data_IF_788207846633
#
_entry.id   IF_788207846633
#
_cell.length_a   1.000
_cell.length_b   1.000
_cell.length_c   1.000
_cell.angle_alpha   90.00
_cell.angle_beta   90.00
_cell.angle_gamma   90.00
#
_symmetry.space_group_name_H-M   'P 1'
#
loop_
_entity.id
_entity.type
_entity.pdbx_description
1 polymer ?
#
# COMPACT_ATOMS: atom_id res chain seq x y z
N UNK A 1 -15.20 8.21 -5.26
CA UNK A 1 -16.45 7.64 -4.55
C UNK A 1 -17.32 8.93 -4.66
N UNK A 2 -16.88 9.86 -3.97
CA UNK A 2 -17.65 11.10 -3.25
C UNK A 2 -18.37 11.90 -4.50
N UNK A 3 -17.44 12.11 -5.57
CA UNK A 3 -18.10 12.69 -6.47
C UNK A 3 -19.56 12.38 -7.56
N UNK A 4 -18.98 10.63 -7.22
CA UNK A 4 -20.28 9.68 -7.66
C UNK A 4 -21.73 10.09 -6.87
N UNK A 5 -21.51 9.93 -5.40
CA UNK A 5 -22.40 10.17 -3.99
C UNK A 5 -23.03 11.77 -4.44
N UNK A 6 -21.82 12.32 -4.76
CA UNK A 6 -22.63 13.76 -4.80
C UNK A 6 -23.78 13.82 -5.67
N UNK A 7 -23.49 13.41 -6.56
CA UNK A 7 -24.17 13.14 -7.75
C UNK A 7 -25.74 12.89 -7.43
N UNK A 8 -26.04 11.57 -6.46
CA UNK A 8 -26.93 10.77 -6.46
C UNK A 8 -28.06 10.35 -7.69
N UNK A 9 -26.81 10.00 -8.77
CA UNK A 9 -27.58 9.29 -9.64
C UNK A 9 -27.59 8.07 -10.11
N UNK A 10 -28.48 7.20 -10.15
CA UNK A 10 -28.54 5.62 -10.44
C UNK A 10 -28.81 4.88 -8.97
N UNK A 11 -28.01 3.79 -9.22
CA UNK A 11 -27.49 3.36 -7.64
C UNK A 11 -27.34 4.35 -6.07
N UNK A 12 -26.93 5.37 -6.40
CA UNK A 12 -26.47 6.51 -5.22
C UNK A 12 -27.60 7.13 -5.29
N UNK A 13 -28.50 6.78 -5.33
CA UNK A 13 -29.89 8.50 -5.49
C UNK A 13 -29.88 8.30 -4.22
N UNK A 14 -30.20 9.41 -3.35
CA UNK A 14 -30.27 9.35 -1.83
C UNK A 14 -29.40 9.28 -1.32
N UNK A 15 -27.86 8.51 -1.51
CA UNK A 15 -26.80 8.26 -0.65
C UNK A 15 -25.93 9.97 -0.13
N UNK A 16 -25.94 9.82 1.09
CA UNK A 16 -25.01 10.60 1.43
C UNK A 16 -23.01 10.71 1.24
N UNK A 17 -22.74 11.56 0.96
CA UNK A 17 -21.06 11.54 0.35
C UNK A 17 -20.57 12.08 1.69
N UNK A 18 -21.13 12.13 2.70
CA UNK A 18 -20.29 12.12 4.14
C UNK A 18 -20.94 11.06 4.98
N UNK A 19 -21.18 9.63 4.62
CA UNK A 19 -22.03 8.90 5.18
C UNK A 19 -20.69 7.88 5.10
N UNK A 20 -19.95 7.23 6.03
CA UNK A 20 -18.62 6.75 5.86
C UNK A 20 -19.56 4.91 5.27
N UNK A 21 -20.68 4.90 5.61
CA UNK A 21 -21.20 3.71 5.31
C UNK A 21 -21.13 3.19 3.66
N UNK A 22 -21.43 3.90 2.86
CA UNK A 22 -21.10 4.09 1.32
C UNK A 22 -19.94 4.05 0.79
N UNK A 23 -18.94 4.19 1.77
CA UNK A 23 -17.55 4.02 1.14
C UNK A 23 -16.86 2.76 2.02
N UNK A 24 -17.70 1.91 2.71
CA UNK A 24 -17.41 0.86 3.20
C UNK A 24 -17.58 -0.40 2.46
N UNK A 25 -19.09 0.07 2.21
CA UNK A 25 -19.65 -0.99 0.98
C UNK A 25 -19.11 -0.89 -0.31
N UNK A 26 -18.15 0.28 -0.58
CA UNK A 26 -18.00 -0.33 -2.15
C UNK A 26 -15.53 0.02 -1.80
N UNK A 27 -15.35 -0.63 -0.71
CA UNK A 27 -14.12 -0.71 -0.48
C UNK A 27 -13.34 -0.25 -0.80
N UNK A 28 -13.94 1.85 -0.98
CA UNK A 28 -13.44 2.48 -0.91
C UNK A 28 -12.85 3.29 0.80
N UNK A 29 -11.67 4.35 0.77
CA UNK A 29 -11.40 4.53 1.87
C UNK A 29 -12.38 6.28 2.10
N UNK A 30 -13.31 6.38 3.35
CA UNK A 30 -13.86 7.42 3.65
C UNK A 30 -12.15 8.80 3.63
N UNK A 31 -12.62 9.52 2.63
CA UNK A 31 -11.88 10.96 2.96
C UNK A 31 -12.35 12.25 3.69
N UNK A 32 -12.10 12.51 4.31
CA UNK A 32 -12.66 13.48 5.91
C UNK A 32 -12.29 15.25 4.91
N UNK A 33 -13.24 15.81 4.93
CA UNK A 33 -13.18 17.35 4.17
C UNK A 33 -12.17 18.04 3.94
N UNK A 34 -11.48 17.52 5.44
CA UNK A 34 -9.67 18.75 5.47
C UNK A 34 -8.72 17.86 4.99
N UNK A 35 -9.01 16.75 5.02
CA UNK A 35 -7.96 15.67 3.96
C UNK A 35 -7.82 15.12 2.53
N UNK A 36 -9.41 16.18 2.15
CA UNK A 36 -9.63 15.93 0.27
C UNK A 36 -8.56 17.00 -0.07
N UNK A 37 -8.01 16.71 -1.55
CA UNK A 37 -6.66 17.11 -1.98
C UNK A 37 -7.02 18.25 -2.59
N UNK A 38 -8.50 19.16 -2.92
CA UNK A 38 -9.01 20.42 -2.64
C UNK A 38 -8.84 21.14 -2.12
N UNK A 39 -9.14 20.52 -0.78
CA UNK A 39 -8.70 21.59 0.36
C UNK A 39 -6.89 21.67 0.73
N UNK A 40 -6.04 20.83 0.67
CA UNK A 40 -5.11 20.97 0.47
C UNK A 40 -4.46 21.94 0.00
N UNK A 41 -4.66 21.72 -1.96
CA UNK A 41 -4.55 22.63 -2.58
C UNK A 41 -4.35 23.85 -2.09
N UNK A 42 -6.24 24.29 -1.52
CA UNK A 42 -6.25 25.70 -1.40
C UNK A 42 -5.84 26.41 -0.10
N UNK A 43 -4.86 25.19 0.76
CA UNK A 43 -3.75 25.87 1.74
C UNK A 43 -2.36 25.74 1.78
N UNK A 44 -1.83 25.40 0.26
CA UNK A 44 -0.94 24.87 -0.32
C UNK A 44 0.25 26.15 -0.31
N UNK A 45 0.05 26.97 -0.39
CA UNK A 45 0.49 28.46 -0.15
C UNK A 45 0.73 29.14 1.24
N UNK A 46 0.23 28.09 2.16
CA UNK A 46 0.20 28.74 3.19
C UNK A 46 1.76 28.04 4.23
N UNK A 47 2.17 28.61 5.45
CA UNK A 47 3.52 28.02 5.70
C UNK A 47 3.04 27.17 6.69
N UNK A 48 2.18 27.16 7.19
CA UNK A 48 1.15 26.21 7.73
C UNK A 48 1.01 24.89 7.09
N UNK A 49 1.41 24.38 6.07
CA UNK A 49 1.15 23.57 5.01
C UNK A 49 1.64 22.33 5.00
N UNK A 50 2.69 21.80 6.11
CA UNK A 50 3.06 20.81 6.89
C UNK A 50 2.11 19.96 8.18
N UNK A 51 2.15 21.52 8.40
CA UNK A 51 0.66 20.93 10.18
C UNK A 51 -0.65 20.47 9.28
N UNK A 52 -1.29 21.09 8.06
CA UNK A 52 -2.22 20.52 6.94
C UNK A 52 -2.22 18.82 6.77
N UNK A 53 -1.15 19.12 6.32
CA UNK A 53 -1.03 17.26 5.82
C UNK A 53 -0.56 16.51 6.61
N UNK A 54 0.07 16.64 8.28
CA UNK A 54 0.33 15.32 9.08
C UNK A 54 -1.22 15.45 9.93
N UNK A 55 -2.25 16.55 10.10
CA UNK A 55 -3.48 16.60 10.56
C UNK A 55 -4.33 16.13 9.02
N UNK A 56 -4.60 16.44 8.12
CA UNK A 56 -5.14 15.48 7.04
C UNK A 56 -4.80 13.62 7.17
N UNK A 57 -3.42 13.02 7.39
CA UNK A 57 -3.00 11.90 8.10
C UNK A 57 -3.57 11.77 8.60
N UNK A 58 -4.00 12.23 9.98
CA UNK A 58 -4.11 11.26 11.27
C UNK A 58 -6.04 11.83 10.89
N UNK A 59 -6.27 12.43 10.37
CA UNK A 59 -7.92 12.13 10.18
C UNK A 59 -8.49 11.34 9.12
N UNK A 60 -7.79 10.65 8.28
CA UNK A 60 -7.60 9.26 7.05
C UNK A 60 -7.97 8.38 7.95
N UNK A 61 -6.50 8.19 8.91
CA UNK A 61 -6.51 6.81 9.62
C UNK A 61 -7.51 6.73 11.36
N UNK A 62 -8.08 7.92 11.49
CA UNK A 62 -9.23 7.82 12.38
C UNK A 62 -10.25 7.15 12.11
N UNK A 63 -10.55 7.52 10.43
CA UNK A 63 -11.76 6.90 9.76
C UNK A 63 -11.62 5.44 9.35
N UNK A 64 -10.51 5.46 9.04
CA UNK A 64 -9.79 4.48 8.48
C UNK A 64 -9.24 3.23 9.07
N UNK A 65 -9.65 2.67 10.01
CA UNK A 65 -8.60 1.80 10.80
C UNK A 65 -7.64 0.48 10.29
N UNK A 66 -7.97 0.72 9.06
CA UNK A 66 -6.38 -0.60 8.47
C UNK A 66 -5.32 0.31 7.92
N UNK A 67 -5.50 1.67 7.98
CA UNK A 67 -4.37 2.79 7.40
C UNK A 67 -4.04 3.22 9.31
N UNK A 68 -4.57 2.93 10.24
CA UNK A 68 -4.00 3.35 11.61
C UNK A 68 -2.12 2.82 11.38
N UNK A 69 -1.69 4.19 12.22
CA UNK A 69 -0.40 4.02 11.75
C UNK A 69 0.45 4.00 10.85
N UNK A 70 -0.09 3.72 9.92
CA UNK A 70 0.33 3.86 8.39
C UNK A 70 1.41 5.24 7.78
N UNK A 71 0.47 6.12 7.95
CA UNK A 71 0.57 7.39 6.78
C UNK A 71 1.67 8.04 7.90
N UNK A 72 2.18 8.89 7.11
CA UNK A 72 3.52 9.58 6.92
C UNK A 72 3.44 10.76 7.88
N UNK A 73 3.73 11.54 9.50
CA UNK A 73 3.14 12.58 10.12
C UNK A 73 4.51 13.43 10.26
N UNK A 74 4.97 13.55 9.17
CA UNK A 74 5.99 14.26 9.33
C UNK A 74 6.49 15.56 8.34
N UNK A 75 5.52 16.42 7.94
CA UNK A 75 5.46 17.26 6.95
C UNK A 75 5.50 18.43 7.97
N UNK A 76 5.12 18.51 8.60
CA UNK A 76 5.21 19.62 9.97
C UNK A 76 7.09 20.19 10.10
N UNK A 77 7.81 19.17 9.67
CA UNK A 77 9.04 18.75 10.52
C UNK A 77 9.91 20.04 9.77
N UNK A 78 10.78 20.58 10.41
CA UNK A 78 11.81 22.05 10.04
C UNK A 78 13.02 22.05 9.19
N UNK A 79 12.61 20.13 8.54
CA UNK A 79 13.92 19.62 7.58
C UNK A 79 13.06 20.04 6.21
N UNK A 80 11.65 20.05 6.13
CA UNK A 80 10.75 20.08 4.72
C UNK A 80 10.26 21.90 4.84
N UNK A 81 11.00 22.55 4.02
CA UNK A 81 10.83 23.80 3.51
C UNK A 81 8.80 23.56 3.00
N UNK A 82 8.69 24.67 3.40
CA UNK A 82 6.75 24.95 3.20
C UNK A 82 6.48 25.54 2.52
N UNK A 83 7.61 25.93 0.93
CA UNK A 83 7.07 26.64 -0.20
C UNK A 83 7.31 25.57 -1.11
N UNK A 84 8.51 24.64 -1.21
CA UNK A 84 8.56 23.51 -1.70
C UNK A 84 7.42 22.12 -1.71
N UNK A 85 6.68 22.16 0.10
CA UNK A 85 5.91 21.13 -0.19
C UNK A 85 4.66 21.91 -0.67
N UNK A 86 4.12 23.08 -0.41
CA UNK A 86 3.23 23.50 -1.74
C UNK A 86 3.04 23.24 -2.78
N UNK A 87 4.27 23.92 -3.64
CA UNK A 87 4.67 23.92 -4.77
C UNK A 87 4.41 22.37 -5.26
N UNK A 88 5.08 21.05 -4.65
CA UNK A 88 4.75 19.96 -5.05
C UNK A 88 2.74 19.12 -5.35
N UNK A 89 2.17 19.81 -3.98
CA UNK A 89 0.89 20.03 -4.10
C UNK A 89 0.05 20.64 -4.99
N UNK A 90 0.52 21.30 -5.66
CA UNK A 90 0.48 21.80 -6.85
C UNK A 90 0.75 21.60 -8.29
N UNK A 91 2.22 20.74 -8.43
CA UNK A 91 2.42 20.19 -9.40
C UNK A 91 1.64 19.10 -9.47
N UNK A 92 1.76 17.93 -8.30
CA UNK A 92 0.82 16.45 -8.59
C UNK A 92 -1.01 16.81 -8.74
N UNK A 93 -1.09 18.22 -8.14
CA UNK A 93 -2.47 18.32 -8.78
C UNK A 93 -3.19 18.78 -10.00
N UNK A 94 -1.83 19.33 -10.87
CA UNK A 94 -1.94 19.81 -12.05
C UNK A 94 -1.54 18.60 -12.67
N UNK A 95 -0.82 17.84 -12.77
CA UNK A 95 -0.53 15.73 -13.05
C UNK A 95 -2.13 15.44 -12.85
N UNK A 96 -2.93 15.26 -11.93
CA UNK A 96 -3.69 13.84 -11.21
C UNK A 96 -5.15 13.98 -11.89
N UNK A 97 -5.23 15.52 -12.49
CA UNK A 97 -6.80 15.83 -12.53
C UNK A 97 -7.08 16.25 -13.97
N UNK A 98 -5.95 16.13 -14.84
CA UNK A 98 -6.11 15.92 -16.24
C UNK A 98 -7.10 15.13 -17.16
N UNK A 99 -8.48 15.12 -17.53
CA UNK A 99 -8.70 13.99 -18.26
C UNK A 99 -8.54 12.63 -18.40
N UNK A 100 -9.07 11.65 -17.19
CA UNK A 100 -9.42 10.86 -17.48
C UNK A 100 -9.80 10.02 -15.40
N UNK A 101 -10.67 10.16 -15.03
CA UNK A 101 -10.68 9.92 -13.64
C UNK A 101 -11.14 8.36 -13.39
N UNK A 102 -11.43 7.30 -14.45
CA UNK A 102 -11.04 6.22 -14.59
C UNK A 102 -10.20 5.48 -14.57
N UNK A 103 -8.91 6.30 -15.60
CA UNK A 103 -7.49 6.05 -15.35
C UNK A 103 -7.12 6.27 -14.24
N UNK A 104 -7.46 7.61 -13.62
CA UNK A 104 -6.34 8.06 -12.42
C UNK A 104 -5.75 7.08 -11.27
N UNK A 105 -6.69 6.04 -10.92
CA UNK A 105 -6.07 5.14 -10.10
C UNK A 105 -4.82 4.21 -9.99
N UNK A 106 -5.15 4.02 -11.42
CA UNK A 106 -3.75 3.18 -12.30
C UNK A 106 -2.70 4.00 -11.89
N UNK A 107 -2.83 5.05 -13.03
CA UNK A 107 -2.27 5.94 -12.99
C UNK A 107 -1.08 6.34 -11.90
N UNK A 108 -1.97 6.96 -10.75
CA UNK A 108 -1.19 6.90 -9.24
C UNK A 108 -0.55 5.77 -8.84
N UNK A 109 -1.12 4.64 -8.76
CA UNK A 109 0.16 3.48 -8.55
C UNK A 109 0.92 3.12 -9.14
N UNK A 110 0.70 3.40 -9.88
CA UNK A 110 2.09 3.36 -11.52
C UNK A 110 3.00 4.17 -10.97
N UNK A 111 2.88 5.91 -10.93
CA UNK A 111 3.98 6.76 -10.23
C UNK A 111 3.96 6.24 -8.55
N UNK A 112 3.69 5.82 -7.93
CA UNK A 112 3.92 5.61 -6.90
C UNK A 112 4.91 4.16 -6.81
N UNK A 113 4.58 2.92 -7.34
CA UNK A 113 5.57 1.85 -7.98
C UNK A 113 6.64 2.93 -8.81
N UNK A 114 6.95 3.49 -9.32
CA UNK A 114 8.30 4.03 -10.39
C UNK A 114 8.83 4.35 -9.16
N UNK A 115 7.69 6.09 -8.15
CA UNK A 115 8.93 6.16 -7.75
C UNK A 115 10.03 5.65 -6.30
N UNK A 116 9.00 4.61 -6.06
CA UNK A 116 9.04 3.35 -5.33
C UNK A 116 10.66 2.81 -5.73
N UNK A 117 10.76 2.48 -6.45
CA UNK A 117 11.75 1.97 -7.27
C UNK A 117 13.03 2.87 -7.49
N UNK A 118 12.78 3.83 -7.60
CA UNK A 118 13.74 5.19 -7.91
C UNK A 118 14.38 5.29 -6.84
N UNK A 119 14.03 5.41 -5.04
CA UNK A 119 14.42 5.29 -3.87
C UNK A 119 14.87 4.27 -4.04
N UNK A 120 14.63 3.59 -3.73
CA UNK A 120 15.37 2.21 -3.71
C UNK A 120 17.35 1.74 -4.63
N UNK A 121 16.89 2.85 -5.98
CA UNK A 121 18.14 2.64 -6.40
C UNK A 121 18.46 3.90 -5.80
N UNK A 122 18.35 4.62 -5.39
CA UNK A 122 18.76 6.08 -4.85
C UNK A 122 19.72 6.02 -3.67
N UNK A 123 18.80 5.26 -2.66
CA UNK A 123 19.43 4.24 -1.47
C UNK A 123 20.67 3.45 -1.51
N UNK A 124 20.90 3.25 -2.32
CA UNK A 124 21.81 2.01 -2.54
C UNK A 124 21.62 0.72 -2.06
N UNK A 125 20.04 0.78 -1.50
CA UNK A 125 20.12 -0.92 -1.00
C UNK A 125 19.93 -1.64 -2.02
N UNK A 126 20.32 -2.20 -2.25
CA UNK A 126 20.73 -3.64 -3.62
C UNK A 126 19.98 -4.83 -3.44
N UNK A 127 19.51 -4.77 -2.38
CA UNK A 127 18.81 -5.86 -1.23
C UNK A 127 17.67 -6.52 -1.87
N UNK A 128 17.13 -7.40 -2.27
CA UNK A 128 15.33 -7.92 -2.21
C UNK A 128 14.60 -7.75 -1.11
N UNK A 129 14.93 -7.19 -0.12
CA UNK A 129 13.90 -6.53 0.94
C UNK A 129 13.01 -5.55 0.70
N UNK A 130 13.28 -4.53 -0.05
CA UNK A 130 13.16 -3.09 -0.18
C UNK A 130 12.05 -3.03 -1.63
N UNK A 131 12.63 -3.87 -2.88
CA UNK A 131 12.13 -3.65 -4.30
C UNK A 131 12.57 -4.67 -4.78
N UNK A 132 11.41 -5.47 -5.51
CA UNK A 132 11.87 -6.68 -6.39
C UNK A 132 11.30 -5.43 -8.05
N UNK A 133 12.60 -5.43 -8.70
CA UNK A 133 12.32 -5.09 -10.16
C UNK A 133 11.00 -5.80 -10.83
N UNK A 134 10.01 -5.14 -11.11
CA UNK A 134 8.95 -5.10 -12.07
C UNK A 134 8.82 -6.79 -13.08
N UNK A 135 9.99 -6.33 -13.61
CA UNK A 135 10.08 -7.35 -14.50
C UNK A 135 10.36 -8.61 -13.68
N UNK A 136 10.26 -8.56 -12.73
CA UNK A 136 10.71 -10.52 -12.09
C UNK A 136 9.76 -10.22 -11.09
N UNK A 137 9.33 -9.81 -10.88
CA UNK A 137 7.51 -9.89 -10.22
C UNK A 137 6.69 -10.36 -11.17
N UNK A 138 7.16 -9.71 -12.26
CA UNK A 138 5.78 -10.37 -13.45
C UNK A 138 6.31 -11.53 -13.66
N UNK A 139 7.31 -11.71 -14.19
CA UNK A 139 7.65 -13.24 -13.97
C UNK A 139 7.54 -13.82 -13.34
N UNK A 140 7.51 -14.02 -11.71
CA UNK A 140 7.43 -15.02 -10.62
C UNK A 140 5.99 -15.38 -10.43
N UNK A 141 4.94 -13.97 -10.54
CA UNK A 141 3.62 -14.36 -10.74
C UNK A 141 2.98 -15.09 -11.53
N UNK A 142 3.57 -14.62 -12.89
CA UNK A 142 3.30 -15.60 -14.06
C UNK A 142 3.13 -16.82 -14.55
N UNK A 143 4.12 -17.14 -13.54
CA UNK A 143 4.56 -18.69 -13.51
C UNK A 143 4.09 -19.40 -12.06
N UNK A 144 3.98 -18.46 -11.57
CA UNK A 144 2.80 -18.88 -10.24
C UNK A 144 1.36 -18.88 -10.79
N UNK A 145 0.71 -18.35 -11.37
CA UNK A 145 -0.69 -18.39 -12.03
C UNK A 145 -1.58 -18.34 -10.47
N UNK A 146 -1.57 -17.30 -9.93
CA UNK A 146 -2.50 -17.37 -8.93
C UNK A 146 -3.88 -16.88 -8.80
N UNK A 147 -4.98 -18.12 -9.62
CA UNK A 147 -6.22 -17.79 -10.07
C UNK A 147 -7.08 -18.08 -8.86
N UNK A 148 -6.93 -18.28 -7.64
CA UNK A 148 -7.58 -18.41 -6.67
C UNK A 148 -6.96 -19.49 -5.79
N UNK A 149 -7.17 -18.47 -4.16
CA UNK A 149 -6.47 -18.84 -3.10
C UNK A 149 -5.71 -18.57 -2.24
N UNK A 150 -4.80 -18.59 -1.51
CA UNK A 150 -4.21 -17.77 -0.34
C UNK A 150 -2.52 -17.47 -0.92
N UNK A 151 -2.38 -16.29 -0.97
CA UNK A 151 -1.03 -16.15 -2.20
C UNK A 151 -0.26 -15.41 -0.61
N UNK A 152 0.85 -16.05 -0.05
CA UNK A 152 1.77 -15.79 0.87
C UNK A 152 2.82 -14.85 0.28
N UNK A 153 3.40 -13.87 1.13
CA UNK A 153 4.60 -13.53 1.06
C UNK A 153 5.20 -13.49 2.48
N UNK A 154 6.39 -13.91 3.58
CA UNK A 154 6.88 -13.83 4.41
C UNK A 154 8.09 -12.90 4.62
N UNK A 155 8.12 -12.07 3.15
CA UNK A 155 9.12 -10.97 3.75
C UNK A 155 8.63 -10.04 2.29
N UNK A 156 6.98 -9.25 2.55
CA UNK A 156 6.86 -9.11 1.39
C UNK A 156 7.35 -7.47 0.68
N UNK A 157 8.35 -7.14 1.74
CA UNK A 157 8.68 -5.50 1.23
C UNK A 157 7.95 -4.56 0.92
N UNK A 158 7.71 -4.10 -0.53
CA UNK A 158 6.86 -2.92 -0.49
C UNK A 158 5.38 -3.54 -0.94
N UNK A 159 5.19 -4.79 -0.89
CA UNK A 159 3.67 -5.65 -1.92
C UNK A 159 3.82 -5.52 -3.23
N UNK A 160 4.99 -5.45 -3.87
CA UNK A 160 5.12 -5.53 -5.48
C UNK A 160 4.00 -7.14 -5.59
N UNK A 161 4.69 -8.18 -4.95
CA UNK A 161 3.89 -9.23 -5.34
C UNK A 161 2.77 -9.45 -5.09
N UNK A 162 2.05 -8.77 -4.02
CA UNK A 162 0.52 -9.01 -4.15
C UNK A 162 -0.25 -8.09 -5.54
N UNK A 163 0.44 -6.85 -5.37
CA UNK A 163 -0.44 -5.85 -6.52
C UNK A 163 -0.09 -6.73 -7.71
N UNK A 164 0.52 -7.57 -8.17
CA UNK A 164 0.98 -8.28 -9.54
C UNK A 164 0.35 -9.24 -9.54
N UNK A 165 0.61 -9.81 -8.35
CA UNK A 165 -1.14 -11.32 -8.60
C UNK A 165 -2.37 -10.54 -8.61
N UNK A 166 -2.73 -10.14 -8.43
CA UNK A 166 -4.06 -9.10 -8.15
C UNK A 166 -4.39 -8.91 -9.83
N UNK A 167 -3.37 -7.71 -10.44
CA UNK A 167 -2.80 -7.92 -11.82
C UNK A 167 -3.33 -8.94 -12.60
N UNK A 168 -2.70 -9.86 -12.36
CA UNK A 168 -2.51 -11.02 -13.04
C UNK A 168 -4.02 -11.74 -13.31
N UNK A 169 -4.85 -11.98 -12.08
CA UNK A 169 -5.77 -12.50 -12.20
C UNK A 169 -6.84 -11.53 -13.26
N UNK A 170 -6.52 -10.37 -12.80
CA UNK A 170 -7.44 -9.56 -13.75
C UNK A 170 -7.32 -9.07 -15.48
N UNK A 171 -5.90 -9.37 -15.70
CA UNK A 171 -5.56 -9.70 -16.65
C UNK A 171 -6.42 -10.95 -17.79
N UNK A 172 -6.68 -12.26 -16.92
CA UNK A 172 -6.73 -13.29 -17.03
C UNK A 172 -7.75 -13.67 -16.86
N UNK A 173 -9.03 -12.55 -16.62
CA UNK A 173 -10.61 -12.52 -16.90
C UNK A 173 -10.79 -13.12 -15.53
N UNK A 174 -9.90 -13.46 -14.95
CA UNK A 174 -10.27 -14.23 -13.72
C UNK A 174 -11.03 -12.96 -12.20
N UNK A 175 -11.62 -13.40 -10.98
CA UNK A 175 -11.93 -12.70 -10.45
C UNK A 175 -10.87 -12.36 -9.09
N UNK A 176 -10.37 -11.31 -9.25
CA UNK A 176 -9.70 -10.57 -8.13
C UNK A 176 -10.27 -10.86 -6.39
N UNK A 177 -11.35 -11.00 -6.04
CA UNK A 177 -12.11 -11.90 -4.80
C UNK A 177 -11.81 -13.36 -4.82
N UNK A 178 -11.53 -14.28 -5.65
CA UNK A 178 -11.06 -15.32 -5.71
C UNK A 178 -9.53 -15.81 -4.97
N UNK A 179 -8.90 -14.63 -4.50
CA UNK A 179 -7.63 -14.64 -4.06
C UNK A 179 -7.52 -13.62 -2.67
N UNK A 180 -6.65 -13.96 -1.38
CA UNK A 180 -6.90 -13.73 -0.42
C UNK A 180 -5.12 -13.28 -0.48
N UNK A 181 -4.73 -12.11 0.01
CA UNK A 181 -3.45 -12.03 0.58
C UNK A 181 -2.74 -12.14 1.54
N UNK A 182 -1.85 -12.39 2.15
CA UNK A 182 -1.09 -12.61 3.56
C UNK A 182 0.54 -12.20 3.20
N UNK A 183 0.87 -11.51 4.42
CA UNK A 183 2.13 -11.38 4.05
C UNK A 183 2.68 -10.72 5.57
N UNK A 184 3.99 -10.61 5.58
CA UNK A 184 5.31 -10.33 6.59
C UNK A 184 6.26 -9.21 6.16
N UNK A 185 6.31 -8.49 7.02
CA UNK A 185 7.51 -7.51 6.76
C UNK A 185 7.94 -7.07 7.91
N UNK A 186 9.72 -7.50 8.19
CA UNK A 186 10.07 -6.75 9.17
C UNK A 186 10.44 -5.42 9.38
N UNK A 187 10.56 -4.24 8.52
CA UNK A 187 11.13 -3.25 8.97
C UNK A 187 9.69 -2.29 8.93
N UNK A 188 9.31 -1.77 9.57
CA UNK A 188 8.16 -0.91 9.92
C UNK A 188 7.76 0.26 8.29
N UNK A 189 9.10 0.78 8.10
CA UNK A 189 8.60 1.64 7.02
C UNK A 189 8.46 1.00 5.72
N UNK A 190 9.15 -0.07 5.57
CA UNK A 190 8.97 -0.53 4.03
C UNK A 190 7.35 -1.44 4.44
N UNK A 191 6.78 -2.12 5.49
CA UNK A 191 5.81 -2.66 5.76
C UNK A 191 4.55 -1.37 5.21
N UNK A 192 4.85 -0.35 5.59
CA UNK A 192 3.77 1.25 5.72
C UNK A 192 3.52 1.47 4.32
N UNK A 193 4.84 1.54 3.75
CA UNK A 193 4.87 1.42 2.07
C UNK A 193 4.06 0.10 1.60
N UNK A 194 3.89 -0.83 1.87
CA UNK A 194 3.19 -2.02 1.38
C UNK A 194 1.75 -1.63 1.48
N UNK A 195 1.81 -1.09 2.99
CA UNK A 195 0.27 -0.59 2.99
C UNK A 195 -0.48 0.54 2.22
N UNK A 196 0.36 1.35 2.48
CA UNK A 196 0.31 2.28 1.46
C UNK A 196 -0.12 1.88 -0.37
N UNK A 197 0.56 0.96 -1.22
CA UNK A 197 0.56 0.46 -1.93
C UNK A 197 -0.61 -0.25 -2.13
N UNK A 198 -0.78 -0.96 -1.75
CA UNK A 198 -2.30 -1.94 -1.64
C UNK A 198 -3.62 -1.06 -1.64
N UNK A 199 -3.23 -0.38 -0.36
CA UNK A 199 -4.40 0.76 -0.50
C UNK A 199 -4.69 1.33 -1.40
N UNK A 200 -3.54 2.00 -1.99
CA UNK A 200 -3.65 2.74 -3.61
C UNK A 200 -4.84 1.74 -4.57
N UNK A 201 -4.68 0.81 -4.37
CA UNK A 201 -4.72 0.13 -5.75
C UNK A 201 -6.78 -1.00 -4.67
N UNK A 202 -6.73 -0.90 -3.87
CA UNK A 202 -8.16 -1.51 -3.22
C UNK A 202 -8.07 -2.21 -2.65
N UNK A 203 -7.05 -3.07 -2.43
CA UNK A 203 -6.53 -4.62 -2.08
C UNK A 203 -6.50 -4.62 -0.37
N UNK A 204 -7.42 -5.36 -0.21
CA UNK A 204 -7.17 -5.63 1.07
C UNK A 204 -5.51 -5.91 1.98
N UNK A 205 -5.62 -5.14 2.81
CA UNK A 205 -4.05 -5.26 3.68
C UNK A 205 -4.21 -6.29 5.02
N UNK A 206 -5.22 -6.53 5.17
CA UNK A 206 -5.45 -6.63 7.34
C UNK A 206 -4.68 -7.77 7.22
N UNK A 207 -4.27 -8.84 7.05
CA UNK A 207 -3.38 -9.99 6.87
C UNK A 207 -1.87 -9.78 6.36
N UNK A 208 -1.66 -8.53 5.92
CA UNK A 208 -0.21 -7.63 5.74
C UNK A 208 0.68 -7.07 7.34
N UNK A 209 1.09 -8.34 7.65
CA UNK A 209 1.44 -8.24 9.36
C UNK A 209 2.97 -7.80 9.65
N UNK A 210 3.47 -6.95 10.33
CA UNK A 210 4.31 -6.02 10.70
C UNK A 210 5.15 -7.11 12.48
N UNK A 211 5.92 -7.41 12.51
CA UNK A 211 6.79 -7.20 13.93
C UNK A 211 8.56 -7.30 13.57
N UNK A 212 8.93 -6.89 14.34
CA UNK A 212 10.62 -6.19 14.34
C UNK A 212 11.44 -7.37 14.41
N UNK A 213 10.70 -8.87 15.06
CA UNK A 213 11.55 -10.14 15.02
C UNK A 213 12.05 -10.99 13.66
N UNK A 214 10.65 -10.40 13.08
CA UNK A 214 11.57 -11.19 11.29
C UNK A 214 10.32 -12.69 10.99
N UNK A 215 10.26 -13.15 10.23
CA UNK A 215 9.41 -13.94 10.18
C UNK A 215 9.85 -15.63 10.67
N UNK A 216 11.42 -15.50 10.81
CA UNK A 216 11.58 -16.70 11.73
C UNK A 216 11.59 -17.07 12.97
N UNK A 217 12.02 -15.76 13.67
CA UNK A 217 11.64 -16.03 15.10
C UNK A 217 10.21 -15.52 15.90
N UNK A 218 9.42 -15.00 14.65
CA UNK A 218 8.11 -14.30 15.29
C UNK A 218 6.86 -14.46 13.54
N UNK A 219 6.85 -15.55 13.78
CA UNK A 219 5.80 -15.74 12.22
C UNK A 219 4.35 -15.36 12.82
N UNK A 220 3.97 -14.36 11.92
CA UNK A 220 2.60 -13.71 12.54
C UNK A 220 1.74 -14.58 11.86
N UNK A 221 1.69 -15.92 11.01
CA UNK A 221 1.01 -16.50 10.07
C UNK A 221 1.21 -18.45 10.37
N UNK A 222 1.03 -18.34 11.45
CA UNK A 222 1.72 -19.69 12.11
C UNK A 222 1.21 -20.87 11.84
N UNK A 223 -0.28 -20.53 11.25
CA UNK A 223 -1.35 -21.75 11.31
C UNK A 223 -1.82 -21.65 9.45
N UNK A 224 -1.06 -20.37 8.53
CA UNK A 224 -1.31 -20.17 7.59
C UNK A 224 -0.98 -21.60 6.35
N UNK A 225 -1.80 -22.23 6.10
CA UNK A 225 -1.78 -23.33 4.79
C UNK A 225 -1.86 -22.08 3.51
N UNK A 226 -1.27 -21.66 2.69
CA UNK A 226 -1.01 -20.83 1.73
C UNK A 226 -0.77 -21.50 0.32
N UNK A 227 -1.90 -21.50 -0.61
CA UNK A 227 -2.05 -22.32 -1.92
C UNK A 227 -0.85 -22.09 -2.73
N UNK A 228 -0.46 -20.28 -2.30
CA UNK A 228 0.98 -19.57 -3.41
C UNK A 228 1.79 -19.52 -2.56
N UNK A 229 2.74 -19.68 -2.79
CA UNK A 229 3.94 -19.25 -1.55
C UNK A 229 5.05 -17.93 -2.74
N UNK A 230 5.17 -16.85 -2.78
CA UNK A 230 6.18 -16.00 -3.82
C UNK A 230 7.14 -15.39 -2.46
N UNK A 231 8.10 -15.10 -2.75
CA UNK A 231 9.40 -14.33 -1.86
C UNK A 231 10.14 -13.78 -2.62
N UNK A 232 10.38 -12.55 -2.62
CA UNK A 232 11.93 -12.25 -2.65
C UNK A 232 12.85 -11.53 -1.63
N UNK A 233 13.14 -12.60 -0.60
CA UNK A 233 14.10 -12.84 0.55
C UNK A 233 15.34 -11.65 0.54
N UNK A 234 15.87 -10.83 1.53
CA UNK A 234 17.13 -10.54 1.55
C UNK A 234 18.31 -11.86 1.07
N UNK A 235 19.18 -11.94 0.26
CA UNK A 235 20.17 -12.34 -0.10
C UNK A 235 21.48 -12.35 1.10
N UNK A 236 21.67 -13.32 1.50
CA UNK A 236 22.97 -13.66 2.16
C UNK A 236 22.84 -12.84 3.71
N UNK A 237 21.56 -13.11 3.61
CA UNK A 237 21.54 -12.84 5.88
C UNK A 237 21.75 -13.67 6.68
N UNK A 238 23.10 -13.32 7.09
CA UNK A 238 23.95 -14.15 8.29
C UNK A 238 23.21 -13.57 9.39
N UNK A 239 22.80 -12.87 10.08
CA UNK A 239 22.05 -12.31 11.33
C UNK A 239 20.72 -12.87 11.53
N UNK A 240 20.23 -14.09 11.40
CA UNK A 240 18.62 -14.11 11.25
C UNK A 240 18.64 -15.36 12.44
N UNK A 241 19.20 -15.27 13.77
CA UNK A 241 19.09 -15.90 14.92
C UNK A 241 18.78 -17.47 14.48
N UNK A 242 19.35 -17.61 13.85
CA UNK A 242 19.25 -19.85 13.09
C UNK A 242 19.25 -20.77 14.67
N UNK A 243 20.24 -20.30 15.50
CA UNK A 243 20.86 -21.03 16.40
C UNK A 243 19.44 -21.12 17.59
N UNK A 244 18.47 -19.80 18.06
CA UNK A 244 17.69 -20.31 18.28
C UNK A 244 16.03 -21.34 18.15
N UNK A 245 16.71 -21.54 16.09
CA UNK A 245 15.55 -21.76 15.36
C UNK A 245 15.88 -23.81 15.39
N UNK A 246 17.16 -23.97 16.14
CA UNK A 246 17.25 -25.16 15.29
C UNK A 246 16.79 -26.76 15.50
N UNK A 247 15.50 -26.49 16.81
CA UNK A 247 15.04 -27.51 16.84
C UNK A 247 13.25 -27.25 16.06
N UNK A 248 13.06 -26.02 15.42
CA UNK A 248 11.52 -25.46 14.86
C UNK A 248 11.20 -27.00 13.77
N UNK A 249 9.55 -26.70 14.13
CA UNK A 249 9.25 -27.77 13.27
C UNK A 249 9.51 -27.34 11.51
N UNK A 250 9.89 -26.23 11.15
CA UNK A 250 10.12 -25.86 9.69
C UNK A 250 11.19 -26.52 9.48
N UNK A 251 11.89 -27.29 9.66
CA UNK A 251 13.19 -28.02 9.58
C UNK A 251 12.59 -29.30 9.62
N UNK A 252 11.41 -30.09 9.45
CA UNK A 252 11.33 -31.24 10.37
C UNK A 252 10.68 -31.79 8.56
N UNK A 253 11.31 -32.81 7.61
CA UNK A 253 10.59 -32.85 6.56
C UNK A 253 10.50 -34.41 6.11
#
# INVERSE_FOLDING_TARGET
>A
LFSKLKKGEGEYAGADPEDRDEYKAENVFFVPEKARWSYLQSKAKLPEIGKVVDSAMDAIEKDNPSLRDVLPKVYARGNLDPTNLGGLIDLVGNIALGDAKVRSADILGHVFEYFLGEFALAEGKKGGQFYTPRSVVELLVEMLEPYKGRVFDPCCGSGGMFVQSEKFVADHQGRVNDISIYGQESNQTTWRLAKMNLAIRGIDSSQVKWNNEGSFLNDSHKDLKADYVIANPPFNDSDWSGDLIRKDSRWQY
#
